data_IF_887714598881
#
_entry.id   IF_887714598881
#
_cell.length_a   1.000
_cell.length_b   1.000
_cell.length_c   1.000
_cell.angle_alpha   90.00
_cell.angle_beta   90.00
_cell.angle_gamma   90.00
#
_symmetry.space_group_name_H-M   'P 1'
#
loop_
_entity.id
_entity.type
_entity.pdbx_description
1 polymer ?
#
# COMPACT_ATOMS: atom_id res chain seq x y z
N UNK A 1 -16.30 -12.44 -8.06
CA UNK A 1 -16.40 -11.58 -6.62
C UNK A 1 -16.78 -12.11 -5.46
N UNK A 2 -16.83 -13.04 -5.27
CA UNK A 2 -17.59 -13.96 -4.16
C UNK A 2 -16.51 -14.53 -3.64
N UNK A 3 -15.21 -15.21 -4.37
CA UNK A 3 -14.03 -15.32 -3.59
C UNK A 3 -13.11 -14.68 -2.66
N UNK A 4 -13.17 -13.34 -3.31
CA UNK A 4 -12.18 -12.55 -2.75
C UNK A 4 -13.38 -12.01 -1.19
N UNK A 5 -14.90 -11.74 -1.79
CA UNK A 5 -15.37 -11.53 -0.24
C UNK A 5 -15.24 -12.92 0.81
N UNK A 6 -15.45 -14.02 0.58
CA UNK A 6 -14.97 -15.11 1.57
C UNK A 6 -13.63 -15.54 2.01
N UNK A 7 -12.71 -14.75 1.38
CA UNK A 7 -11.87 -14.75 2.11
C UNK A 7 -11.40 -13.23 2.94
N UNK A 8 -11.79 -12.46 2.73
CA UNK A 8 -12.00 -11.00 3.63
C UNK A 8 -12.82 -11.58 4.71
N UNK A 9 -14.23 -12.43 4.64
CA UNK A 9 -15.07 -12.69 5.88
C UNK A 9 -13.97 -13.35 6.76
N UNK A 10 -13.51 -14.22 6.38
CA UNK A 10 -12.62 -15.38 7.23
C UNK A 10 -11.50 -14.48 7.69
N UNK A 11 -11.31 -13.43 7.28
CA UNK A 11 -9.94 -12.71 7.77
C UNK A 11 -10.54 -11.37 8.96
N UNK A 12 -11.71 -11.37 8.80
CA UNK A 12 -12.69 -10.45 9.43
C UNK A 12 -12.89 -11.11 10.74
N UNK A 13 -13.32 -12.48 10.73
CA UNK A 13 -13.72 -13.26 11.66
C UNK A 13 -12.35 -13.40 12.37
N UNK A 14 -11.30 -13.94 11.99
CA UNK A 14 -10.01 -13.99 12.69
C UNK A 14 -9.70 -12.82 13.65
N UNK A 15 -9.65 -11.84 12.86
CA UNK A 15 -8.88 -10.76 13.54
C UNK A 15 -10.06 -10.80 14.75
N UNK A 16 -11.30 -10.35 14.76
CA UNK A 16 -12.54 -9.98 15.29
C UNK A 16 -12.61 -10.83 16.77
N UNK A 17 -11.89 -12.63 16.36
CA UNK A 17 -12.20 -13.42 17.83
C UNK A 17 -10.53 -13.13 17.98
N UNK A 18 -9.94 -12.72 18.15
CA UNK A 18 -8.33 -12.40 18.47
C UNK A 18 -9.35 -11.02 19.96
N UNK A 19 -8.21 -11.57 21.03
CA UNK A 19 -8.48 -10.48 22.51
C UNK A 19 -7.64 -9.52 21.88
N UNK A 20 -7.76 -7.56 22.92
CA UNK A 20 -7.32 -6.41 22.59
C UNK A 20 -6.07 -6.69 22.43
N UNK A 21 -5.36 -7.28 23.27
CA UNK A 21 -4.03 -7.26 23.71
C UNK A 21 -3.16 -7.98 21.81
N UNK A 22 -3.26 -8.69 21.55
CA UNK A 22 -2.82 -9.10 20.16
C UNK A 22 -3.56 -8.27 18.97
N UNK A 23 -4.72 -7.86 18.76
CA UNK A 23 -5.26 -7.23 17.86
C UNK A 23 -4.44 -6.05 17.60
N UNK A 24 -4.64 -4.89 18.72
CA UNK A 24 -3.57 -4.24 18.80
C UNK A 24 -1.76 -4.15 18.55
N UNK A 25 -1.24 -5.39 18.91
CA UNK A 25 -0.18 -5.75 18.19
C UNK A 25 -0.03 -6.33 16.99
N UNK A 26 -1.09 -6.54 16.31
CA UNK A 26 -1.37 -6.83 14.86
C UNK A 26 -1.32 -5.54 14.14
N UNK A 27 -2.00 -4.52 14.53
CA UNK A 27 -1.46 -3.45 13.95
C UNK A 27 -0.49 -2.57 14.15
N UNK A 28 -0.20 -2.46 15.36
CA UNK A 28 1.39 -1.66 15.57
C UNK A 28 2.08 -1.89 14.35
N UNK A 29 2.42 -3.75 14.48
CA UNK A 29 3.73 -4.58 14.13
C UNK A 29 3.58 -5.08 12.54
N UNK A 30 2.25 -4.90 11.96
CA UNK A 30 1.82 -5.47 11.03
C UNK A 30 1.04 -4.29 9.90
N UNK A 31 0.35 -3.98 10.40
CA UNK A 31 -0.41 -2.53 9.53
C UNK A 31 0.29 -1.56 9.81
N UNK A 32 0.72 -0.99 10.89
CA UNK A 32 1.84 0.04 10.87
C UNK A 32 3.23 -0.08 9.59
N UNK A 33 3.65 -0.72 9.52
CA UNK A 33 5.05 -1.36 8.88
C UNK A 33 4.58 -1.41 7.25
N UNK A 34 3.10 -1.73 6.84
CA UNK A 34 2.68 -2.27 5.66
C UNK A 34 2.07 -0.86 4.79
N UNK A 35 1.66 0.00 5.63
CA UNK A 35 1.03 1.77 5.59
C UNK A 35 2.49 2.15 4.93
N UNK A 36 3.73 1.87 6.32
CA UNK A 36 4.86 2.40 5.66
C UNK A 36 5.27 1.98 4.56
N UNK A 37 5.41 0.97 4.21
CA UNK A 37 6.06 0.39 2.64
C UNK A 37 5.37 0.65 2.22
N UNK A 38 3.64 1.04 1.95
CA UNK A 38 2.95 1.21 0.81
C UNK A 38 3.36 2.50 0.77
N UNK A 39 3.19 3.55 1.24
CA UNK A 39 3.72 5.17 1.42
C UNK A 39 5.10 5.31 0.75
N UNK A 40 5.94 4.42 0.73
CA UNK A 40 7.36 5.03 0.76
C UNK A 40 6.99 4.02 -0.81
N UNK A 41 6.34 2.89 -1.48
CA UNK A 41 6.42 2.58 -2.47
C UNK A 41 5.73 3.82 -3.51
N UNK A 42 4.39 4.37 -3.24
CA UNK A 42 3.66 5.22 -3.56
C UNK A 42 4.40 6.43 -3.96
N UNK A 43 5.64 7.07 -2.73
CA UNK A 43 6.20 7.98 -3.07
C UNK A 43 7.19 7.81 -4.19
N UNK A 44 8.24 6.60 -4.12
CA UNK A 44 8.98 6.34 -5.14
C UNK A 44 8.87 6.30 -6.77
N UNK A 45 7.25 5.72 -7.03
CA UNK A 45 6.76 5.18 -8.05
C UNK A 45 6.29 6.78 -8.44
N UNK A 46 5.84 7.59 -7.88
CA UNK A 46 5.21 9.27 -7.94
C UNK A 46 6.97 9.73 -8.45
N UNK A 47 7.66 9.72 -7.51
CA UNK A 47 8.87 10.09 -8.17
C UNK A 47 9.99 9.47 -9.54
N UNK A 48 9.59 8.17 -9.76
CA UNK A 48 10.42 8.15 -10.96
C UNK A 48 9.37 8.14 -12.00
N UNK A 49 7.83 8.33 -12.32
CA UNK A 49 6.92 8.94 -13.18
C UNK A 49 6.92 10.58 -13.14
N UNK A 50 7.32 11.19 -12.35
CA UNK A 50 7.66 12.82 -12.43
C UNK A 50 9.24 12.82 -13.43
N UNK A 51 9.98 12.17 -12.67
CA UNK A 51 11.41 12.31 -13.42
C UNK A 51 11.29 11.49 -15.09
N UNK A 52 10.58 10.61 -15.44
CA UNK A 52 10.08 10.19 -16.58
C UNK A 52 9.54 11.33 -17.74
N UNK A 53 8.63 12.11 -17.03
CA UNK A 53 7.20 12.66 -17.73
C UNK A 53 8.38 14.27 -17.79
N UNK A 54 9.91 14.51 -16.97
CA UNK A 54 10.25 15.66 -16.79
C UNK A 54 11.21 15.31 -18.32
N UNK A 55 12.16 14.10 -18.81
CA UNK A 55 12.54 13.90 -20.00
C UNK A 55 11.81 14.19 -21.12
N UNK A 56 10.64 14.14 -21.07
CA UNK A 56 9.60 14.29 -22.73
C UNK A 56 9.68 15.43 -23.13
N UNK A 57 9.70 16.51 -22.07
CA UNK A 57 9.72 17.84 -22.02
C UNK A 57 11.06 18.79 -22.78
N UNK A 58 12.01 18.00 -21.80
CA UNK A 58 13.72 18.36 -22.61
C UNK A 58 13.76 17.88 -24.43
N UNK A 59 12.84 17.01 -24.79
CA UNK A 59 12.80 16.49 -26.56
C UNK A 59 12.06 17.09 -27.23
N UNK A 60 11.71 18.12 -26.88
CA UNK A 60 10.47 19.24 -27.07
C UNK A 60 10.89 20.21 -27.44
N UNK A 61 12.43 20.67 -27.00
CA UNK A 61 13.25 22.30 -27.76
C UNK A 61 14.45 22.57 -27.96
N UNK A 62 14.24 21.74 -29.52
CA UNK A 62 15.23 21.33 -30.47
C UNK A 62 13.88 21.68 -31.60
N UNK A 63 14.99 23.33 -32.09
CA UNK A 63 14.54 23.25 -33.37
C UNK A 63 16.00 24.34 -33.66
#
# INVERSE_FOLDING_TARGET
MDRMASWWDGFELWIAGLPFVPQVALVLLVMVPVCRGLAWLLDRGLAAVFVLLRRDVSKVEEP
#
